data_IF_398159182090
#
_entry.id   IF_398159182090
#
_cell.length_a   1.000
_cell.length_b   1.000
_cell.length_c   1.000
_cell.angle_alpha   90.00
_cell.angle_beta   90.00
_cell.angle_gamma   90.00
#
_symmetry.space_group_name_H-M   'P 1'
#
loop_
_entity.id
_entity.type
_entity.pdbx_description
1 polymer ?
#
# COMPACT_ATOMS: atom_id res chain seq x y z
N UNK A 1 -5.52 21.44 2.47
CA UNK A 1 -4.62 20.44 2.68
C UNK A 1 -5.36 20.21 1.03
N UNK A 2 -3.97 19.66 0.30
CA UNK A 2 -4.28 18.60 -1.02
C UNK A 2 -5.19 17.38 -0.41
N UNK A 3 -6.26 16.68 -1.24
CA UNK A 3 -6.61 15.40 -0.85
C UNK A 3 -6.23 14.41 -2.07
N UNK A 4 -5.70 13.53 -1.39
CA UNK A 4 -4.66 12.29 -2.60
C UNK A 4 -5.87 11.18 -2.34
N UNK A 5 -6.75 10.95 -1.81
CA UNK A 5 -7.65 9.73 -1.90
C UNK A 5 -9.33 10.63 -1.31
N UNK A 6 -10.41 10.90 -2.19
CA UNK A 6 -11.60 10.96 -1.77
C UNK A 6 -12.61 10.19 -2.35
N UNK A 7 -13.56 9.83 -1.51
CA UNK A 7 -14.23 8.83 -1.79
C UNK A 7 -15.41 9.73 -1.38
N UNK A 8 -16.90 9.38 -1.91
CA UNK A 8 -18.27 9.85 -1.43
C UNK A 8 -19.17 8.82 -1.72
N UNK A 9 -19.47 7.88 -1.02
CA UNK A 9 -20.77 7.59 -1.15
C UNK A 9 -20.42 6.24 -2.09
N UNK A 10 -18.99 5.42 -2.02
CA UNK A 10 -18.93 4.85 -3.01
C UNK A 10 -19.41 3.32 -2.25
N UNK A 11 -19.99 2.99 -3.38
CA UNK A 11 -20.28 1.55 -3.41
C UNK A 11 -19.53 0.42 -4.68
N UNK A 12 -18.90 -0.83 -4.41
CA UNK A 12 -17.52 -1.34 -4.68
C UNK A 12 -18.62 -3.09 -4.52
N UNK A 13 -18.64 -3.80 -5.77
CA UNK A 13 -19.11 -5.03 -5.96
C UNK A 13 -17.88 -6.17 -5.72
N UNK A 14 -17.88 -7.26 -4.94
CA UNK A 14 -17.08 -8.59 -5.13
C UNK A 14 -18.23 -9.61 -5.46
N UNK A 15 -18.03 -9.57 -6.99
CA UNK A 15 -19.19 -11.01 -7.11
C UNK A 15 -20.30 -9.78 -7.43
N UNK A 16 -21.31 -10.37 -6.21
CA UNK A 16 -22.59 -9.67 -6.51
C UNK A 16 -22.86 -9.14 -5.00
N UNK A 17 -21.84 -9.21 -4.03
CA UNK A 17 -22.01 -8.39 -2.70
C UNK A 17 -21.13 -7.15 -2.85
N UNK A 18 -21.75 -6.14 -1.98
CA UNK A 18 -21.68 -5.05 -1.42
C UNK A 18 -20.45 -5.10 -0.59
N UNK A 19 -18.95 -5.28 -1.05
CA UNK A 19 -17.34 -5.31 -0.41
C UNK A 19 -17.53 -3.65 0.02
N UNK A 20 -17.90 -2.46 -0.63
CA UNK A 20 -17.86 -1.23 -0.27
C UNK A 20 -19.59 -0.81 -0.17
N UNK A 21 -19.95 -0.22 0.98
CA UNK A 21 -21.70 0.32 0.76
C UNK A 21 -22.09 1.40 1.18
N UNK A 22 -21.58 2.48 0.73
CA UNK A 22 -21.31 3.99 0.64
C UNK A 22 -20.35 4.35 1.25
N UNK A 23 -19.22 4.10 1.28
CA UNK A 23 -17.86 4.58 1.92
C UNK A 23 -17.45 5.94 1.57
N UNK A 24 -17.41 6.45 2.69
CA UNK A 24 -16.83 8.43 2.63
C UNK A 24 -15.50 8.22 3.03
N UNK A 25 -14.76 8.95 2.40
CA UNK A 25 -13.35 9.05 3.26
C UNK A 25 -12.68 10.31 2.30
N UNK A 26 -11.85 11.11 3.25
CA UNK A 26 -10.58 12.02 2.56
C UNK A 26 -9.53 11.52 3.09
N UNK A 27 -8.73 11.44 2.87
CA UNK A 27 -6.78 10.95 2.81
C UNK A 27 -6.31 12.35 2.42
N UNK A 28 -5.43 13.27 3.25
CA UNK A 28 -4.66 14.07 3.03
C UNK A 28 -3.07 13.76 2.45
N UNK A 29 -2.47 14.45 2.34
CA UNK A 29 -0.73 14.38 1.65
C UNK A 29 -0.10 13.62 3.19
N UNK A 30 0.65 13.04 3.10
CA UNK A 30 1.48 12.62 3.86
C UNK A 30 1.09 11.79 5.12
N UNK A 31 -0.05 11.79 5.13
CA UNK A 31 -0.81 10.45 6.03
C UNK A 31 -0.34 9.45 6.22
N UNK A 32 0.20 8.80 7.29
CA UNK A 32 -0.36 7.31 7.64
C UNK A 32 -1.50 6.91 8.14
N UNK A 33 -2.21 6.03 7.31
CA UNK A 33 -3.85 5.89 7.21
C UNK A 33 -3.92 4.29 7.63
N UNK A 34 -3.85 4.05 8.81
CA UNK A 34 -4.36 3.01 9.44
C UNK A 34 -5.89 2.37 9.32
N UNK A 35 -6.00 1.38 7.93
CA UNK A 35 -7.25 0.94 8.03
C UNK A 35 -7.65 -0.63 8.51
N UNK A 36 -8.37 -0.59 9.73
CA UNK A 36 -8.80 -1.65 10.49
C UNK A 36 -10.16 -2.21 10.41
N UNK A 37 -10.62 -3.42 11.22
CA UNK A 37 -11.91 -3.75 11.02
C UNK A 37 -12.11 -5.57 10.97
N UNK A 38 -13.28 -6.07 11.08
CA UNK A 38 -13.29 -7.48 10.94
C UNK A 38 -12.58 -7.60 9.61
N UNK A 39 -12.35 -9.68 9.71
CA UNK A 39 -12.36 -9.87 7.99
C UNK A 39 -13.27 -9.55 7.44
N UNK A 40 -13.35 -9.52 5.97
CA UNK A 40 -14.35 -9.43 5.07
C UNK A 40 -14.96 -7.99 5.27
N UNK A 41 -14.53 -7.19 5.93
CA UNK A 41 -15.22 -5.90 6.50
C UNK A 41 -15.17 -5.03 5.30
N UNK A 42 -13.97 -5.21 4.41
CA UNK A 42 -13.85 -4.48 2.93
C UNK A 42 -12.93 -3.92 2.56
N UNK A 43 -11.61 -4.06 3.65
CA UNK A 43 -10.26 -3.21 4.13
C UNK A 43 -9.58 -3.53 2.73
N UNK A 44 -9.35 -4.50 2.29
CA UNK A 44 -8.81 -4.90 1.25
C UNK A 44 -9.64 -4.47 -0.07
N UNK A 45 -10.82 -4.31 -0.41
CA UNK A 45 -11.55 -3.80 -1.21
C UNK A 45 -11.30 -1.99 -1.15
N UNK A 46 -11.44 -1.78 -0.42
CA UNK A 46 -10.94 -0.50 -0.09
C UNK A 46 -9.81 0.46 -0.63
N UNK A 47 -8.73 -0.63 -0.50
CA UNK A 47 -7.16 -0.85 -1.06
C UNK A 47 -7.07 -0.75 -2.40
N UNK A 48 -8.09 -1.51 -2.94
CA UNK A 48 -8.10 -2.20 -4.54
C UNK A 48 -8.99 -1.06 -5.38
N UNK A 49 -9.69 -0.58 -4.54
CA UNK A 49 -10.48 0.86 -5.02
C UNK A 49 -10.00 1.59 -5.36
N UNK A 50 -8.79 2.69 -4.17
CA UNK A 50 -7.70 3.81 -4.22
C UNK A 50 -6.94 2.97 -4.99
N UNK A 51 -6.30 1.97 -5.67
CA UNK A 51 -5.28 1.78 -6.51
C UNK A 51 -5.96 1.58 -7.77
N UNK A 52 -7.91 1.61 -8.37
CA UNK A 52 -8.02 1.74 -9.56
C UNK A 52 -8.56 0.35 -10.13
N UNK A 53 -8.14 -0.10 -9.41
CA UNK A 53 -8.19 -2.05 -9.76
C UNK A 53 -9.54 -2.81 -9.66
N UNK A 54 -10.71 -1.61 -8.59
CA UNK A 54 -12.03 -2.10 -8.61
C UNK A 54 -12.62 -1.15 -8.99
N UNK A 55 -13.82 -1.31 -9.88
CA UNK A 55 -15.03 -0.52 -10.69
C UNK A 55 -15.59 -0.20 -9.64
N UNK A 56 -15.98 1.09 -9.09
CA UNK A 56 -17.19 1.52 -8.16
C UNK A 56 -18.37 1.72 -9.09
N UNK A 57 -19.41 1.08 -8.11
CA UNK A 57 -21.43 0.96 -8.97
C UNK A 57 -21.70 2.18 -8.91
N UNK A 58 -21.42 2.48 -8.04
CA UNK A 58 -21.92 3.92 -7.61
C UNK A 58 -20.86 4.82 -6.44
N UNK A 59 -21.99 6.87 -6.57
CA UNK A 59 -20.71 7.10 -5.84
C UNK A 59 -19.92 7.97 -6.47
N UNK A 60 -18.64 9.12 -6.02
CA UNK A 60 -17.46 9.76 -6.29
C UNK A 60 -16.29 9.31 -5.99
N UNK A 61 -15.40 8.90 -6.80
CA UNK A 61 -13.60 8.59 -6.15
C UNK A 61 -13.19 9.16 -7.21
N UNK A 62 -11.98 9.67 -6.06
CA UNK A 62 -11.12 10.37 -7.05
C UNK A 62 -9.91 10.09 -6.33
N UNK A 63 -8.47 9.83 -6.83
CA UNK A 63 -7.14 9.79 -6.47
C UNK A 63 -6.01 10.14 -6.98
N UNK A 64 -5.40 11.05 -6.45
CA UNK A 64 -4.00 11.77 -7.10
C UNK A 64 -4.93 12.19 -8.13
N UNK A 65 -5.67 13.56 -7.55
CA UNK A 65 -6.27 13.93 -8.68
C UNK A 65 -6.87 13.24 -9.78
N UNK A 66 -7.53 12.22 -9.99
CA UNK A 66 -7.82 11.13 -11.39
C UNK A 66 -9.01 10.76 -10.53
N UNK A 67 -10.17 10.79 -11.53
CA UNK A 67 -11.50 9.79 -11.38
C UNK A 67 -11.44 8.55 -11.63
N UNK A 68 -11.86 8.33 -10.47
CA UNK A 68 -12.18 6.53 -10.94
C UNK A 68 -12.69 6.09 -11.95
N UNK A 69 -13.56 6.40 -12.63
CA UNK A 69 -14.25 6.19 -13.28
C UNK A 69 -13.86 6.52 -14.51
N UNK A 70 -13.83 7.58 -15.13
CA UNK A 70 -12.93 7.63 -16.12
C UNK A 70 -11.30 7.75 -16.52
N UNK A 71 -10.50 7.79 -15.54
CA UNK A 71 -9.38 7.70 -15.56
C UNK A 71 -8.42 6.95 -14.76
N UNK A 72 -9.07 5.43 -14.45
CA UNK A 72 -8.22 4.25 -13.75
C UNK A 72 -7.11 4.25 -14.02
N UNK A 73 -6.74 4.34 -15.67
CA UNK A 73 -5.51 3.55 -15.72
C UNK A 73 -4.70 4.62 -15.27
N UNK A 74 -4.56 6.37 -15.11
CA UNK A 74 -3.61 7.07 -14.53
C UNK A 74 -3.00 6.53 -12.84
N UNK A 75 -4.42 6.30 -12.13
CA UNK A 75 -4.13 6.20 -11.06
C UNK A 75 -3.46 5.03 -10.76
N UNK A 76 -3.55 3.85 -11.64
CA UNK A 76 -2.94 2.34 -11.64
C UNK A 76 -1.27 2.82 -11.91
N UNK A 77 -1.04 3.83 -12.33
CA UNK A 77 0.47 4.54 -12.80
C UNK A 77 1.12 5.24 -11.82
N UNK A 78 0.40 5.59 -11.03
CA UNK A 78 0.84 6.27 -9.86
C UNK A 78 0.60 6.06 -8.49
N UNK A 79 0.33 4.63 -8.21
CA UNK A 79 0.15 4.24 -6.76
C UNK A 79 0.98 3.00 -6.88
N UNK A 80 1.38 2.68 -5.69
CA UNK A 80 2.09 1.60 -5.36
C UNK A 80 1.18 0.48 -4.63
N UNK A 81 0.82 -0.78 -5.01
CA UNK A 81 0.08 -1.80 -4.24
C UNK A 81 1.04 -2.86 -3.73
N UNK A 82 0.68 -3.74 -2.35
CA UNK A 82 1.58 -4.62 -2.27
C UNK A 82 0.01 -4.79 -1.01
N UNK A 83 -1.04 -6.01 -2.31
CA UNK A 83 -1.55 -6.83 -2.06
C UNK A 83 -1.66 -8.00 -1.32
N UNK A 84 -2.32 -8.73 -1.13
CA UNK A 84 -2.08 -10.02 -0.55
C UNK A 84 -1.27 -11.19 -1.52
N UNK A 85 -1.48 -11.03 -3.08
CA UNK A 85 -0.77 -11.44 -3.92
C UNK A 85 0.30 -10.47 -4.42
N UNK A 86 1.74 -10.73 -4.42
CA UNK A 86 2.93 -9.64 -4.43
C UNK A 86 2.61 -9.61 -5.51
N UNK A 87 1.81 -9.85 -7.02
CA UNK A 87 2.17 -9.07 -8.01
C UNK A 87 4.08 -9.70 -8.80
N UNK A 88 4.32 -10.25 -8.45
CA UNK A 88 5.67 -10.77 -8.26
C UNK A 88 5.39 -11.85 -9.62
N UNK A 89 6.29 -12.39 -11.11
CA UNK A 89 6.50 -12.99 -11.53
C UNK A 89 7.29 -13.92 -11.40
N UNK A 90 6.52 -15.44 -11.05
CA UNK A 90 7.35 -16.55 -10.45
C UNK A 90 8.60 -16.94 -11.26
N UNK A 91 8.42 -16.91 -12.65
CA UNK A 91 9.72 -17.77 -12.93
C UNK A 91 10.64 -16.64 -13.73
N UNK A 92 10.21 -15.18 -13.46
CA UNK A 92 11.58 -14.27 -13.30
C UNK A 92 12.43 -14.62 -11.47
N UNK A 93 13.52 -13.69 -11.52
CA UNK A 93 14.88 -13.63 -10.67
C UNK A 93 13.84 -12.59 -9.70
N UNK A 94 14.33 -12.11 -8.30
CA UNK A 94 14.48 -11.06 -7.75
C UNK A 94 14.37 -9.86 -8.42
N UNK A 95 15.53 -9.66 -9.21
CA UNK A 95 16.15 -8.57 -9.69
C UNK A 95 15.71 -8.15 -11.14
N UNK A 96 15.48 -9.14 -12.10
CA UNK A 96 14.37 -9.45 -13.06
C UNK A 96 13.00 -8.69 -12.77
N UNK A 97 12.41 -8.65 -11.59
CA UNK A 97 11.10 -8.64 -11.25
C UNK A 97 11.08 -7.21 -11.01
N UNK A 98 12.64 -6.76 -10.07
CA UNK A 98 12.40 -4.89 -9.97
C UNK A 98 12.59 -4.70 -10.93
N UNK A 99 13.90 -4.76 -11.90
CA UNK A 99 13.51 -3.95 -13.38
C UNK A 99 12.65 -4.07 -14.37
N UNK A 100 12.32 -4.88 -14.20
CA UNK A 100 10.46 -4.81 -14.88
C UNK A 100 9.84 -4.06 -14.47
N UNK A 101 9.69 -3.95 -13.09
CA UNK A 101 9.28 -2.78 -12.38
C UNK A 101 9.20 -1.24 -12.58
N UNK A 102 10.48 -1.01 -12.38
CA UNK A 102 11.56 0.05 -12.39
C UNK A 102 10.90 0.49 -13.78
N UNK A 103 10.99 -0.54 -14.76
CA UNK A 103 11.11 0.08 -16.49
C UNK A 103 9.99 0.50 -16.57
N UNK A 104 8.99 -0.17 -16.37
CA UNK A 104 7.29 -0.55 -16.22
C UNK A 104 6.90 1.15 -15.47
N UNK A 105 7.60 1.94 -14.51
CA UNK A 105 7.51 3.30 -14.22
C UNK A 105 8.23 4.06 -14.49
N UNK A 106 9.10 4.17 -15.64
CA UNK A 106 10.07 4.45 -16.43
C UNK A 106 10.76 4.94 -15.44
N UNK A 107 11.37 4.25 -14.58
CA UNK A 107 12.45 4.53 -13.41
C UNK A 107 13.76 3.69 -13.88
N UNK A 108 15.05 4.13 -13.94
CA UNK A 108 16.25 3.42 -14.28
C UNK A 108 17.08 2.14 -13.33
N UNK A 109 17.35 1.40 -14.11
CA UNK A 109 17.56 -0.08 -13.54
C UNK A 109 18.39 0.05 -12.28
N UNK A 110 19.37 1.64 -12.25
CA UNK A 110 20.52 1.92 -11.00
C UNK A 110 19.17 1.77 -9.99
N UNK A 111 18.31 2.29 -10.02
CA UNK A 111 17.54 1.93 -8.55
C UNK A 111 17.05 0.82 -8.36
N UNK A 112 17.17 -0.23 -8.88
CA UNK A 112 17.15 -1.49 -8.09
C UNK A 112 18.01 -1.99 -7.26
N UNK A 113 19.56 -2.12 -7.30
CA UNK A 113 19.72 -2.68 -6.08
C UNK A 113 19.67 -1.89 -4.54
N UNK A 114 19.51 -0.56 -4.72
CA UNK A 114 19.70 0.38 -3.34
C UNK A 114 17.88 -0.08 -2.81
N UNK A 115 17.00 -0.38 -3.60
CA UNK A 115 15.53 -0.61 -3.09
C UNK A 115 15.60 -2.30 -2.57
N UNK A 116 16.66 -3.09 -3.11
CA UNK A 116 17.00 -4.45 -2.50
C UNK A 116 17.87 -4.45 -1.34
N UNK A 117 18.65 -3.65 -1.02
CA UNK A 117 18.75 -3.01 0.02
C UNK A 117 18.96 -2.88 0.93
N UNK A 118 17.38 -1.72 0.82
CA UNK A 118 17.26 -1.29 1.72
C UNK A 118 16.00 -2.35 2.06
N UNK A 119 15.65 -3.12 1.74
CA UNK A 119 14.58 -4.44 2.66
C UNK A 119 15.13 -5.61 2.75
N UNK A 120 16.13 -5.51 2.96
CA UNK A 120 16.99 -6.58 3.62
C UNK A 120 16.81 -7.46 2.54
N UNK A 121 17.19 -7.67 1.26
CA UNK A 121 17.41 -8.23 0.21
C UNK A 121 18.53 -8.98 0.24
N UNK A 122 19.50 -9.88 0.46
CA UNK A 122 20.43 -10.20 0.52
C UNK A 122 21.18 -10.91 -1.40
N UNK A 123 22.32 -9.78 -1.38
CA UNK A 123 22.68 -10.21 -2.45
C UNK A 123 22.58 -11.66 -3.58
N UNK A 124 22.70 -12.68 -2.54
CA UNK A 124 22.71 -14.04 -2.66
C UNK A 124 21.26 -14.39 -3.53
N UNK A 125 20.39 -13.69 -2.96
CA UNK A 125 18.85 -13.55 -3.43
C UNK A 125 18.62 -13.31 -5.02
N UNK A 126 19.44 -12.18 -5.48
CA UNK A 126 19.16 -11.60 -6.77
C UNK A 126 18.92 -12.23 -7.92
N UNK A 127 19.64 -13.26 -8.26
CA UNK A 127 19.52 -14.51 -8.67
C UNK A 127 18.39 -15.42 -8.55
N UNK A 128 18.11 -15.47 -7.79
CA UNK A 128 17.25 -16.67 -7.26
C UNK A 128 15.39 -16.46 -7.73
N UNK A 129 15.22 -16.98 -8.72
CA UNK A 129 13.50 -17.59 -9.32
C UNK A 129 12.75 -17.18 -8.30
N UNK A 130 11.34 -15.47 -8.16
CA UNK A 130 10.69 -15.86 -7.11
C UNK A 130 9.59 -16.74 -6.55
N UNK A 131 9.86 -17.59 -7.73
CA UNK A 131 8.79 -19.03 -6.62
C UNK A 131 9.91 -19.65 -5.68
N UNK A 132 11.10 -19.98 -5.43
CA UNK A 132 11.74 -20.23 -4.80
C UNK A 132 12.08 -19.37 -3.47
N UNK A 133 11.29 -18.25 -3.53
CA UNK A 133 11.43 -17.44 -2.28
C UNK A 133 11.10 -18.06 -0.85
N UNK A 134 11.11 -18.00 0.21
CA UNK A 134 10.35 -18.23 1.16
C UNK A 134 9.03 -16.66 0.85
N UNK A 135 8.01 -17.23 2.38
CA UNK A 135 7.10 -16.15 2.13
C UNK A 135 7.55 -14.31 2.33
N UNK A 136 8.56 -14.85 3.63
CA UNK A 136 9.20 -13.35 3.87
C UNK A 136 9.73 -12.65 2.80
N UNK A 137 10.74 -13.44 2.46
CA UNK A 137 11.09 -13.01 0.99
C UNK A 137 10.91 -12.42 0.12
N UNK A 138 9.70 -13.18 -0.12
CA UNK A 138 8.51 -12.74 -1.03
C UNK A 138 8.04 -11.91 -0.93
N UNK A 139 7.46 -11.18 0.55
CA UNK A 139 6.83 -10.61 0.64
C UNK A 139 8.27 -8.79 0.58
N UNK A 140 9.04 -8.78 1.25
CA UNK A 140 10.04 -7.93 0.90
C UNK A 140 10.69 -7.76 -0.25
N UNK A 141 10.91 -8.38 -1.12
CA UNK A 141 11.20 -8.52 -2.80
C UNK A 141 9.59 -7.64 -3.28
N UNK A 142 8.56 -7.80 -3.15
CA UNK A 142 7.44 -7.11 -3.81
C UNK A 142 7.18 -5.90 -2.73
N UNK A 143 7.40 -5.52 -1.56
CA UNK A 143 7.68 -4.04 -1.35
C UNK A 143 8.93 -3.38 -1.80
N UNK A 144 10.03 -3.95 -1.80
CA UNK A 144 11.05 -3.16 -3.08
C UNK A 144 10.67 -3.31 -4.14
N UNK A 145 9.57 -3.67 -5.06
CA UNK A 145 9.09 -3.54 -6.39
C UNK A 145 7.81 -2.15 -6.07
N UNK A 146 7.58 -2.26 -5.00
CA UNK A 146 6.60 -0.57 -4.44
C UNK A 146 7.96 0.84 -4.43
N UNK A 147 9.06 0.36 -3.55
CA UNK A 147 9.78 1.18 -3.09
C UNK A 147 10.39 1.78 -4.35
N UNK A 148 10.97 0.69 -5.13
CA UNK A 148 11.42 1.57 -6.51
C UNK A 148 10.44 2.00 -7.37
N UNK A 149 9.69 2.06 -7.31
CA UNK A 149 8.55 3.00 -8.25
C UNK A 149 8.14 4.52 -7.77
N UNK A 150 8.68 5.03 -6.26
CA UNK A 150 8.67 5.69 -5.79
C UNK A 150 7.21 6.16 -5.60
N UNK A 151 6.47 5.85 -5.42
CA UNK A 151 4.55 6.33 -5.78
C UNK A 151 4.33 7.10 -5.05
N UNK A 152 3.42 8.01 -5.19
CA UNK A 152 3.24 9.42 -3.72
C UNK A 152 1.91 8.38 -2.81
N UNK A 153 1.15 7.11 -3.39
CA UNK A 153 0.28 6.99 -2.99
C UNK A 153 0.71 5.37 -2.74
N UNK A 154 1.42 4.61 -1.47
CA UNK A 154 1.20 3.45 -0.96
C UNK A 154 -0.05 2.87 -0.33
N UNK A 155 -0.56 1.50 -0.83
CA UNK A 155 -1.69 0.78 -0.58
C UNK A 155 -0.95 -0.19 -0.14
N UNK A 156 -1.25 -0.88 1.58
CA UNK A 156 -0.38 -2.30 1.65
C UNK A 156 -1.41 -2.89 2.16
N UNK A 157 -1.44 -3.76 2.06
CA UNK A 157 -2.47 -4.58 2.59
C UNK A 157 -1.82 -6.14 3.22
N UNK A 158 -1.85 -6.26 4.39
CA UNK A 158 -0.95 -6.64 5.57
C UNK A 158 0.56 -7.06 5.43
N UNK A 159 0.59 -5.96 5.40
CA UNK A 159 2.64 -5.56 4.84
C UNK A 159 3.53 -6.23 5.30
N UNK A 160 3.54 -6.87 6.98
CA UNK A 160 4.07 -6.96 7.95
C UNK A 160 4.07 -9.03 7.81
N UNK A 161 2.92 -9.55 7.38
CA UNK A 161 2.85 -11.05 7.19
C UNK A 161 3.60 -11.51 6.67
N UNK A 162 3.75 -12.78 7.33
CA UNK A 162 5.28 -13.92 6.72
C UNK A 162 6.62 -13.12 7.76
N UNK A 163 6.33 -11.85 8.06
CA UNK A 163 7.55 -12.08 8.61
C UNK A 163 8.20 -11.81 10.26
N UNK A 164 9.47 -12.13 10.28
CA UNK A 164 9.46 -11.86 11.78
C UNK A 164 10.13 -10.48 11.99
N UNK A 165 10.51 -10.45 13.50
CA UNK A 165 10.89 -9.31 14.21
C UNK A 165 11.02 -8.08 13.68
N UNK A 166 12.35 -8.86 13.13
CA UNK A 166 13.66 -7.91 12.22
C UNK A 166 13.15 -7.31 11.03
N UNK A 167 12.14 -8.21 9.96
CA UNK A 167 12.15 -8.24 9.03
C UNK A 167 10.36 -6.97 8.95
N UNK A 168 9.44 -7.06 10.47
CA UNK A 168 8.45 -6.16 10.18
C UNK A 168 9.07 -4.88 10.93
N UNK A 169 10.11 -4.56 11.86
CA UNK A 169 11.22 -3.43 12.65
C UNK A 169 11.42 -2.66 10.82
N UNK A 170 11.94 -3.28 9.83
CA UNK A 170 12.49 -3.13 8.80
C UNK A 170 11.29 -2.20 8.08
N UNK A 171 10.08 -2.72 7.47
CA UNK A 171 9.07 -2.68 6.65
C UNK A 171 8.10 -0.96 7.77
N UNK A 172 8.39 -1.18 8.94
CA UNK A 172 8.10 -0.18 9.82
C UNK A 172 9.08 1.26 9.16
N UNK A 173 10.20 0.98 9.35
CA UNK A 173 10.98 2.16 9.26
C UNK A 173 10.92 2.55 7.64
N UNK A 174 10.68 1.47 6.30
CA UNK A 174 10.51 1.77 5.00
C UNK A 174 9.15 2.83 4.92
N UNK A 175 8.02 2.23 6.07
CA UNK A 175 6.89 3.11 5.92
C UNK A 175 6.77 4.88 6.21
N UNK A 176 7.82 4.43 7.63
CA UNK A 176 8.23 6.13 7.70
C UNK A 176 9.05 6.59 7.27
N UNK A 177 10.09 6.07 6.27
CA UNK A 177 10.79 6.69 5.78
C UNK A 177 9.93 7.60 4.07
N UNK A 178 9.57 6.57 3.46
CA UNK A 178 8.09 7.10 2.48
C UNK A 178 7.32 8.20 3.17
N UNK A 179 6.54 7.98 4.12
CA UNK A 179 5.73 9.40 4.76
C UNK A 179 6.31 10.60 4.67
N UNK A 180 7.82 10.00 5.63
CA UNK A 180 8.54 11.52 5.65
C UNK A 180 8.92 12.14 4.33
N UNK A 181 9.80 10.84 2.69
CA UNK A 181 9.55 12.00 1.66
C UNK A 181 8.36 12.28 1.12
N UNK A 182 6.93 12.32 2.17
CA UNK A 182 6.01 12.87 1.04
C UNK A 182 4.85 12.10 0.52
N UNK A 183 5.31 10.47 0.50
CA UNK A 183 4.41 9.81 0.56
C UNK A 183 3.23 9.47 1.34
N UNK A 184 1.73 8.97 0.25
CA UNK A 184 1.03 9.16 1.82
C UNK A 184 1.07 7.49 1.88
N UNK A 185 0.67 6.81 2.83
CA UNK A 185 0.71 5.36 2.98
C UNK A 185 -1.06 5.02 3.81
N UNK A 186 -1.41 4.15 3.05
CA UNK A 186 -2.31 3.21 3.92
C UNK A 186 -2.18 1.85 4.01
N UNK A 187 -2.68 1.78 5.28
CA UNK A 187 -2.05 0.18 5.66
C UNK A 187 -3.40 -0.50 6.08
N UNK A 188 -3.47 -1.50 5.14
CA UNK A 188 -4.71 -2.54 6.16
C UNK A 188 -3.66 -3.62 6.80
N UNK A 189 -4.02 -3.57 8.20
CA UNK A 189 -3.55 -4.75 9.23
C UNK A 189 -4.50 -4.92 10.42
N UNK A 190 -4.08 -6.23 10.89
CA UNK A 190 -5.01 -6.78 12.05
C UNK A 190 -3.43 -6.61 13.16
N UNK A 191 -2.65 -6.52 13.06
CA UNK A 191 -1.44 -6.84 14.42
C UNK A 191 -1.49 -5.25 14.56
N UNK A 192 -2.37 -4.69 15.45
CA UNK A 192 -2.81 -3.43 16.51
C UNK A 192 -1.81 -2.97 16.73
N UNK A 193 -1.30 -3.36 17.50
CA UNK A 193 -0.53 -2.99 18.89
C UNK A 193 0.87 -2.47 17.73
N UNK A 194 1.49 -3.20 16.77
CA UNK A 194 2.71 -2.18 15.99
C UNK A 194 2.16 -1.44 15.22
N UNK A 195 0.83 -1.50 14.56
CA UNK A 195 0.69 -0.57 13.73
C UNK A 195 -0.03 0.84 13.99
N UNK A 196 -0.35 0.85 15.11
CA UNK A 196 -1.19 2.11 15.88
C UNK A 196 0.11 2.86 16.52
N UNK A 197 1.31 2.95 16.58
CA UNK A 197 2.44 3.47 16.94
C UNK A 197 2.59 4.33 15.64
N UNK A 198 2.66 3.45 14.13
CA UNK A 198 3.04 4.00 13.25
C UNK A 198 2.23 5.16 12.21
N UNK A 199 0.84 4.92 12.65
CA UNK A 199 -0.35 5.49 12.09
C UNK A 199 -0.54 7.41 12.33
N UNK A 200 -0.89 8.16 11.68
CA UNK A 200 -1.10 9.15 11.84
C UNK A 200 -2.61 9.35 11.96
N UNK A 201 -3.07 8.10 11.65
CA UNK A 201 -4.93 8.29 11.63
C UNK A 201 -5.17 6.77 11.31
N UNK A 202 -6.26 6.77 12.06
CA UNK A 202 -7.22 5.23 12.18
C UNK A 202 -8.44 5.42 11.47
N UNK A 203 -8.72 4.26 10.63
CA UNK A 203 -10.40 4.35 10.01
C UNK A 203 -10.36 2.56 10.23
N UNK A 204 -11.99 3.01 10.92
CA UNK A 204 -12.30 1.33 11.18
C UNK A 204 -13.28 0.97 9.96
N UNK A 205 -13.24 -0.09 9.42
CA UNK A 205 -14.19 -0.44 8.60
C UNK A 205 -14.99 -1.46 8.98
N UNK A 206 -16.32 -1.43 8.42
CA UNK A 206 -17.47 -2.99 9.22
C UNK A 206 -18.40 -2.24 8.05
N UNK A 207 -18.83 -3.67 8.19
CA UNK A 207 -20.06 -3.80 6.80
C UNK A 207 -19.67 -3.35 5.46
N UNK A 208 -18.68 -2.75 4.86
CA UNK A 208 -18.54 -2.24 3.93
C UNK A 208 -18.72 -0.79 3.69
N UNK A 209 -18.29 0.16 5.18
CA UNK A 209 -18.34 1.42 5.02
C UNK A 209 -17.51 1.75 6.13
N UNK A 210 -17.04 3.24 6.31
CA UNK A 210 -16.29 3.67 7.38
C UNK A 210 -17.02 3.88 8.83
N UNK A 211 -16.90 3.42 9.62
CA UNK A 211 -17.58 3.71 11.17
C UNK A 211 -16.75 4.40 12.08
N UNK A 212 -15.35 4.62 12.22
CA UNK A 212 -14.40 5.68 12.88
C UNK A 212 -13.42 5.92 11.83
N UNK A 213 -13.22 7.31 12.21
CA UNK A 213 -12.10 8.06 11.65
C UNK A 213 -11.51 8.76 12.69
N UNK A 214 -10.35 8.55 13.36
CA UNK A 214 -9.60 8.94 14.46
C UNK A 214 -7.98 9.33 14.12
N UNK A 215 -7.90 10.38 14.42
CA UNK A 215 -6.42 10.88 14.80
C UNK A 215 -5.63 10.29 15.55
N UNK A 216 -4.29 9.78 14.96
CA UNK A 216 -3.44 8.87 15.16
C UNK A 216 -2.56 9.82 16.85
N UNK A 217 -1.75 9.44 17.70
CA UNK A 217 -0.59 9.66 18.58
C UNK A 217 0.27 10.27 18.26
N UNK A 218 0.32 10.31 16.32
CA UNK A 218 1.64 10.71 15.45
C UNK A 218 1.20 11.83 14.96
N UNK A 219 2.13 13.15 14.47
CA UNK A 219 1.85 13.98 14.06
C UNK A 219 2.34 13.85 12.33
N UNK A 220 1.51 14.19 11.35
CA UNK A 220 1.74 13.98 9.88
C UNK A 220 3.59 14.76 9.75
N UNK A 221 4.33 14.02 9.54
CA UNK A 221 5.72 14.97 9.55
C UNK A 221 6.56 15.17 10.60
N UNK A 222 6.04 14.95 11.68
CA UNK A 222 7.28 15.39 12.88
C UNK A 222 8.49 14.43 12.30
N UNK A 223 9.83 14.74 12.40
CA UNK A 223 10.98 14.31 12.28
C UNK A 223 10.98 14.19 13.48
N UNK A 224 11.02 13.18 14.77
CA UNK A 224 11.65 12.58 15.57
C UNK A 224 13.15 13.19 15.46
N UNK A 225 13.69 14.07 16.18
CA UNK A 225 15.07 14.52 16.17
C UNK A 225 15.71 14.01 17.21
N UNK A 226 16.46 12.94 17.03
CA UNK A 226 17.11 12.22 18.49
C UNK A 226 18.88 11.89 17.76
#
# INVERSE_FOLDING_TARGET
>A
VVSIVSLRGVVALLGRFPALAGADLEVGESEIVLVQGPNGAGKSTLLRVCAGLLRIESGRAEVLGHDLVTDRAAVRRSVGLLGHDTALYDDLTVEENLRFWARASRIDDEAVPAALDRLGVADRLRDVAVRNLSAGQRRRTALAAVVVRRPRLWLLDEPHSGLDQGGRDLIDQVILDAASAGATVMLASHELDRTLDLATRHLTVAGGTITSDERGSREPGGHDAA
#
